data_IF_437102802481
#
_entry.id   IF_437102802481
#
_cell.length_a   1.000
_cell.length_b   1.000
_cell.length_c   1.000
_cell.angle_alpha   90.00
_cell.angle_beta   90.00
_cell.angle_gamma   90.00
#
_symmetry.space_group_name_H-M   'P 1'
#
loop_
_entity.id
_entity.type
_entity.pdbx_description
1 polymer ?
#
# COMPACT_ATOMS: atom_id res chain seq x y z
N UNK A 1 46.35 -42.93 -11.32
CA UNK A 1 44.81 -41.53 -10.42
C UNK A 1 43.82 -42.49 -9.71
N UNK A 2 44.02 -42.34 -8.64
CA UNK A 2 42.59 -43.45 -8.05
C UNK A 2 41.12 -43.00 -8.45
N UNK A 3 40.35 -43.61 -8.43
CA UNK A 3 38.65 -43.53 -8.60
C UNK A 3 38.17 -42.76 -7.63
N UNK A 4 38.80 -42.77 -6.34
CA UNK A 4 37.86 -41.98 -5.21
C UNK A 4 38.32 -40.16 -6.01
N UNK A 5 39.12 -39.42 -6.45
CA UNK A 5 39.44 -38.26 -6.89
C UNK A 5 38.13 -37.80 -7.76
N UNK A 6 37.54 -38.93 -8.57
CA UNK A 6 36.54 -38.71 -9.88
C UNK A 6 35.32 -37.73 -9.31
N UNK A 7 34.72 -38.85 -7.59
CA UNK A 7 33.49 -38.34 -7.01
C UNK A 7 33.71 -37.45 -6.31
N UNK A 8 34.59 -36.83 -5.44
CA UNK A 8 34.82 -35.29 -4.86
C UNK A 8 34.82 -34.43 -5.76
N UNK A 9 35.34 -34.43 -6.65
CA UNK A 9 35.31 -33.30 -8.12
C UNK A 9 33.76 -33.16 -8.22
N UNK A 10 32.85 -34.35 -8.44
CA UNK A 10 31.12 -33.94 -9.06
C UNK A 10 30.37 -33.74 -8.02
N UNK A 11 30.99 -34.22 -6.71
CA UNK A 11 29.35 -33.33 -5.37
C UNK A 11 30.16 -32.11 -5.04
N UNK A 12 30.72 -31.88 -5.33
CA UNK A 12 31.48 -30.24 -5.06
C UNK A 12 31.06 -28.86 -6.14
N UNK A 13 30.76 -29.52 -7.64
CA UNK A 13 30.44 -28.45 -8.35
C UNK A 13 29.10 -28.51 -8.50
N UNK A 14 28.26 -29.09 -8.15
CA UNK A 14 26.80 -29.04 -8.09
C UNK A 14 25.93 -28.22 -7.59
N UNK A 15 26.64 -27.54 -6.59
CA UNK A 15 25.67 -27.22 -5.77
C UNK A 15 26.09 -25.05 -6.15
N UNK A 16 26.86 -25.15 -6.60
CA UNK A 16 27.54 -23.50 -6.63
C UNK A 16 26.68 -23.25 -7.97
N UNK A 17 26.19 -23.82 -8.87
CA UNK A 17 25.68 -23.78 -9.81
C UNK A 17 24.34 -23.29 -9.79
N UNK A 18 23.67 -24.08 -8.78
CA UNK A 18 22.33 -23.90 -7.96
C UNK A 18 22.29 -22.18 -7.38
N UNK A 19 23.00 -21.20 -7.00
CA UNK A 19 23.53 -20.30 -6.56
C UNK A 19 22.98 -18.96 -7.52
N UNK A 20 23.51 -19.11 -8.51
CA UNK A 20 23.29 -17.77 -9.92
C UNK A 20 21.82 -18.10 -10.27
N UNK A 21 21.02 -18.59 -10.23
CA UNK A 21 19.46 -18.61 -10.64
C UNK A 21 18.43 -17.59 -11.15
N UNK A 22 19.09 -16.85 -9.50
CA UNK A 22 17.58 -16.16 -9.13
C UNK A 22 17.47 -14.96 -8.47
N UNK A 23 18.39 -14.08 -9.23
CA UNK A 23 18.99 -12.61 -8.91
C UNK A 23 19.02 -11.59 -10.52
N UNK A 24 18.50 -12.27 -11.15
CA UNK A 24 18.20 -11.31 -12.52
C UNK A 24 17.11 -10.72 -13.16
N UNK A 25 17.51 -9.16 -13.75
CA UNK A 25 15.92 -8.83 -14.63
C UNK A 25 15.32 -9.38 -15.38
N UNK A 26 13.99 -9.67 -15.78
CA UNK A 26 12.94 -10.59 -16.78
C UNK A 26 13.92 -10.07 -17.97
N UNK A 27 13.59 -11.03 -18.84
CA UNK A 27 14.38 -10.86 -20.30
C UNK A 27 13.36 -10.32 -21.02
N UNK A 28 12.24 -9.81 -20.87
CA UNK A 28 11.41 -8.97 -21.14
C UNK A 28 11.64 -6.77 -20.55
N UNK A 29 12.59 -7.08 -19.50
CA UNK A 29 13.50 -5.93 -19.62
C UNK A 29 14.15 -4.85 -20.87
N UNK A 30 14.56 -6.30 -21.81
CA UNK A 30 15.35 -5.69 -22.49
C UNK A 30 15.23 -5.68 -24.46
N UNK A 31 14.17 -6.96 -24.36
CA UNK A 31 13.44 -7.19 -25.51
C UNK A 31 12.31 -6.39 -26.23
N UNK A 32 11.75 -6.88 -27.37
CA UNK A 32 10.36 -6.74 -27.54
C UNK A 32 8.99 -6.83 -26.76
N UNK A 33 8.26 -6.63 -26.21
CA UNK A 33 7.36 -6.76 -25.53
C UNK A 33 5.76 -6.76 -26.38
N UNK A 34 5.44 -7.31 -26.98
CA UNK A 34 4.21 -7.06 -27.92
C UNK A 34 2.92 -7.71 -27.38
N UNK A 35 2.67 -8.77 -26.78
CA UNK A 35 2.05 -9.18 -25.97
C UNK A 35 1.59 -9.23 -24.48
N UNK A 36 0.82 -8.73 -24.16
CA UNK A 36 0.57 -8.05 -22.39
C UNK A 36 0.03 -9.22 -21.70
N UNK A 37 0.27 -10.82 -22.25
CA UNK A 37 -0.43 -11.80 -21.87
C UNK A 37 1.13 -12.50 -20.95
N UNK A 38 2.17 -11.88 -21.32
CA UNK A 38 3.79 -12.03 -20.76
C UNK A 38 3.33 -11.14 -19.34
N UNK A 39 2.76 -9.77 -19.15
CA UNK A 39 2.96 -9.54 -17.88
C UNK A 39 1.84 -9.07 -16.88
N UNK A 40 2.46 -9.14 -16.05
CA UNK A 40 1.36 -8.82 -14.79
C UNK A 40 1.65 -7.14 -14.27
N UNK A 41 0.40 -6.25 -14.12
CA UNK A 41 0.43 -5.18 -14.05
C UNK A 41 -0.04 -4.71 -13.14
N UNK A 42 0.20 -4.09 -12.06
CA UNK A 42 0.07 -3.90 -10.79
C UNK A 42 0.14 -1.70 -10.79
N UNK A 43 -0.95 -1.04 -10.59
CA UNK A 43 -0.74 0.25 -10.17
C UNK A 43 -1.54 0.72 -9.21
N UNK A 44 -0.92 1.61 -8.40
CA UNK A 44 -1.19 1.91 -7.11
C UNK A 44 -1.51 3.64 -6.82
N UNK A 45 -1.97 4.11 -6.62
CA UNK A 45 -2.99 5.40 -6.27
C UNK A 45 -2.92 5.49 -5.03
N UNK A 46 -1.72 6.29 -4.17
CA UNK A 46 -1.55 6.07 -2.87
C UNK A 46 -2.00 7.53 -2.65
N UNK A 47 -2.12 7.95 -1.43
CA UNK A 47 -2.64 9.41 -0.62
C UNK A 47 -2.77 8.69 0.94
N UNK A 48 -1.90 10.01 1.76
CA UNK A 48 -1.62 9.74 2.92
C UNK A 48 -1.93 11.04 3.42
N UNK A 49 -2.44 11.07 4.30
CA UNK A 49 -3.34 12.48 5.50
C UNK A 49 -2.09 11.95 6.53
N UNK A 50 -0.82 12.80 7.31
CA UNK A 50 -0.13 12.66 8.60
C UNK A 50 -1.16 13.70 9.68
N UNK A 51 -0.61 13.37 10.73
CA UNK A 51 -1.16 13.50 11.97
C UNK A 51 -1.60 15.24 11.86
N UNK A 52 -0.35 16.40 11.13
CA UNK A 52 -0.55 17.63 11.12
C UNK A 52 -1.06 17.97 9.59
N UNK A 53 -1.80 17.34 8.98
CA UNK A 53 -3.11 17.35 7.97
C UNK A 53 -2.11 17.47 6.31
N UNK A 54 -0.56 17.39 6.43
CA UNK A 54 0.38 17.10 5.59
C UNK A 54 0.00 16.04 4.54
N UNK A 55 -0.78 16.42 2.97
CA UNK A 55 -1.25 15.77 2.04
C UNK A 55 0.06 15.10 1.36
N UNK A 56 0.08 13.64 1.28
CA UNK A 56 1.61 13.02 0.81
C UNK A 56 0.16 12.05 -0.79
N UNK A 57 0.92 12.42 -1.63
CA UNK A 57 -0.11 11.50 -2.62
C UNK A 57 1.35 11.09 -3.84
N UNK A 58 0.68 10.17 -4.41
CA UNK A 58 1.71 9.24 -5.39
C UNK A 58 1.32 8.52 -6.17
N UNK A 59 1.40 8.22 -7.40
CA UNK A 59 0.98 7.20 -8.33
C UNK A 59 2.56 6.37 -8.65
N UNK A 60 2.18 4.91 -8.18
CA UNK A 60 3.18 3.92 -8.60
C UNK A 60 2.69 2.67 -9.00
N UNK A 61 3.65 2.04 -9.78
CA UNK A 61 3.02 1.15 -11.00
C UNK A 61 4.37 -0.16 -11.17
N UNK A 62 3.99 -1.07 -11.07
CA UNK A 62 4.88 -2.03 -10.96
C UNK A 62 4.26 -3.25 -12.18
N UNK A 63 5.12 -3.62 -12.95
CA UNK A 63 5.13 -4.81 -13.85
C UNK A 63 6.00 -5.84 -13.72
N UNK A 64 5.49 -7.26 -13.86
CA UNK A 64 6.48 -8.26 -13.66
C UNK A 64 5.92 -9.25 -14.75
N UNK A 65 6.67 -10.21 -15.13
CA UNK A 65 6.83 -11.30 -15.59
C UNK A 65 6.04 -12.61 -15.10
N UNK A 66 5.77 -13.66 -15.29
CA UNK A 66 5.27 -14.62 -15.17
C UNK A 66 6.11 -15.62 -14.14
N UNK A 67 7.44 -15.36 -13.92
CA UNK A 67 8.00 -15.80 -12.71
C UNK A 67 8.27 -14.76 -11.99
N UNK A 68 7.39 -13.42 -11.32
CA UNK A 68 7.42 -12.31 -10.67
C UNK A 68 8.67 -11.78 -10.65
N UNK A 69 9.47 -12.05 -11.94
CA UNK A 69 10.49 -10.73 -12.04
C UNK A 69 10.08 -9.51 -12.57
N UNK A 70 10.65 -8.79 -11.79
CA UNK A 70 10.42 -7.10 -12.64
C UNK A 70 10.85 -6.77 -14.01
N UNK A 71 10.23 -6.35 -14.78
CA UNK A 71 10.09 -6.05 -16.26
C UNK A 71 10.42 -4.50 -15.85
N UNK A 72 11.57 -4.31 -16.39
CA UNK A 72 12.34 -3.07 -16.27
C UNK A 72 12.73 -2.06 -17.65
N UNK A 73 11.35 -2.08 -18.95
CA UNK A 73 11.60 -1.83 -19.49
C UNK A 73 10.89 -0.45 -20.22
N UNK A 74 12.28 0.38 -20.54
CA UNK A 74 11.90 2.32 -20.83
C UNK A 74 11.05 2.26 -21.81
N UNK A 75 10.72 0.93 -22.80
CA UNK A 75 9.91 1.63 -24.16
C UNK A 75 8.36 1.05 -23.52
N UNK A 76 8.10 0.45 -22.60
CA UNK A 76 6.99 -0.08 -22.24
C UNK A 76 6.54 1.59 -21.25
N UNK A 77 5.37 1.57 -21.33
CA UNK A 77 4.68 2.96 -20.40
C UNK A 77 3.30 2.71 -19.75
N UNK A 78 3.82 2.67 -18.79
CA UNK A 78 1.77 2.81 -18.06
C UNK A 78 1.61 4.54 -18.04
N UNK A 79 0.18 4.30 -18.18
CA UNK A 79 -0.25 5.63 -17.90
C UNK A 79 -1.53 5.90 -16.81
N UNK A 80 -1.81 7.03 -16.30
CA UNK A 80 -2.59 6.79 -15.61
C UNK A 80 -3.38 8.14 -15.93
N UNK A 81 -4.46 8.66 -16.24
CA UNK A 81 -5.19 9.74 -16.80
C UNK A 81 -4.68 9.95 -17.75
N UNK A 82 -3.72 9.20 -18.85
CA UNK A 82 -3.23 10.07 -20.42
C UNK A 82 -1.68 10.29 -19.74
N UNK A 83 -1.37 10.29 -18.50
CA UNK A 83 0.16 11.10 -18.15
C UNK A 83 0.38 9.41 -18.25
N UNK A 84 1.94 9.43 -18.43
CA UNK A 84 3.03 8.81 -18.80
C UNK A 84 3.33 8.62 -17.10
N UNK A 85 3.63 7.19 -16.21
CA UNK A 85 4.39 7.42 -15.53
C UNK A 85 6.28 7.14 -16.11
N UNK A 86 6.75 7.71 -15.27
CA UNK A 86 8.55 7.57 -15.47
C UNK A 86 9.14 6.32 -14.79
N UNK A 87 9.88 5.28 -15.72
CA UNK A 87 10.95 4.45 -14.83
C UNK A 87 11.44 4.78 -13.97
N UNK A 88 11.28 4.35 -12.82
CA UNK A 88 12.42 4.65 -11.65
C UNK A 88 12.98 3.35 -11.35
N UNK A 89 14.03 3.28 -10.45
CA UNK A 89 14.70 2.21 -9.82
C UNK A 89 14.29 2.70 -8.09
N UNK A 90 13.55 1.97 -7.64
CA UNK A 90 14.20 1.91 -5.90
C UNK A 90 15.40 0.89 -5.51
N UNK A 91 15.48 1.29 -4.02
CA UNK A 91 16.33 0.25 -3.33
C UNK A 91 15.77 0.01 -1.76
N UNK A 92 15.11 -1.10 -1.75
CA UNK A 92 15.13 -1.57 -0.35
C UNK A 92 15.90 -2.02 0.94
N UNK A 93 16.90 -2.26 0.31
CA UNK A 93 18.30 -2.03 0.87
C UNK A 93 19.79 -1.92 0.31
N UNK A 94 20.90 -2.31 0.33
CA UNK A 94 22.28 -1.89 -0.36
C UNK A 94 21.79 -3.05 -1.13
N UNK A 95 21.30 -4.44 -1.08
CA UNK A 95 21.80 -5.39 -2.05
C UNK A 95 20.25 -5.60 -2.94
N UNK A 96 19.29 -5.23 -2.56
CA UNK A 96 17.74 -5.06 -3.65
C UNK A 96 17.53 -3.87 -4.62
N UNK A 97 17.53 -3.90 -5.46
CA UNK A 97 17.00 -2.81 -6.73
C UNK A 97 15.57 -3.74 -7.22
N UNK A 98 14.68 -2.72 -7.22
CA UNK A 98 13.41 -2.94 -7.70
C UNK A 98 13.13 -1.78 -9.21
N UNK A 99 12.68 -1.88 -10.16
CA UNK A 99 12.29 -1.60 -10.87
C UNK A 99 10.56 -1.19 -10.53
N UNK A 100 10.05 0.35 -10.79
CA UNK A 100 8.92 0.82 -10.36
C UNK A 100 8.60 1.82 -11.75
N UNK A 101 7.38 1.93 -12.02
CA UNK A 101 6.86 3.50 -12.87
C UNK A 101 6.10 4.13 -11.59
N UNK A 102 6.96 5.35 -11.96
CA UNK A 102 5.95 6.78 -10.76
C UNK A 102 5.58 7.63 -11.89
N UNK A 103 4.31 8.42 -11.18
CA UNK A 103 4.53 9.36 -11.79
C UNK A 103 5.09 11.14 -10.94
N UNK A 104 5.73 11.45 -12.43
CA UNK A 104 6.71 12.52 -11.86
C UNK A 104 6.19 14.08 -11.81
N UNK A 105 4.96 14.21 -12.40
CA UNK A 105 4.25 15.27 -12.50
C UNK A 105 4.05 15.56 -10.54
N UNK A 106 4.30 16.64 -10.55
CA UNK A 106 3.81 17.30 -8.69
C UNK A 106 2.82 17.58 -8.89
N UNK A 107 2.23 18.52 -9.39
CA UNK A 107 1.14 18.99 -9.86
C UNK A 107 0.18 18.73 -10.23
N UNK A 108 -0.08 17.33 -10.02
CA UNK A 108 -1.40 16.09 -10.31
C UNK A 108 -1.61 15.98 -9.03
N UNK A 109 -2.88 16.21 -8.76
CA UNK A 109 -4.12 15.85 -7.23
C UNK A 109 -4.79 15.19 -7.76
N UNK A 110 -4.94 14.22 -6.61
CA UNK A 110 -6.04 12.85 -6.65
C UNK A 110 -7.12 13.55 -6.35
N UNK A 111 -8.42 13.44 -7.21
CA UNK A 111 -9.63 13.51 -6.99
C UNK A 111 -10.94 12.57 -7.02
N UNK A 112 -11.42 12.30 -5.61
CA UNK A 112 -11.79 11.62 -5.22
C UNK A 112 -13.45 11.10 -6.21
N UNK A 113 -13.66 12.53 -7.38
CA UNK A 113 -14.88 12.36 -8.01
C UNK A 113 -15.07 11.75 -9.15
N UNK A 114 -13.55 12.18 -9.62
CA UNK A 114 -12.95 11.48 -10.82
C UNK A 114 -12.94 9.65 -10.69
N UNK A 115 -12.75 9.03 -11.86
CA UNK A 115 -12.98 8.03 -12.32
C UNK A 115 -11.42 7.68 -13.64
N UNK A 116 -10.44 7.52 -12.77
CA UNK A 116 -8.94 7.74 -13.73
C UNK A 116 -9.56 6.13 -14.79
N UNK A 117 -9.06 6.45 -16.16
CA UNK A 117 -8.48 5.65 -17.24
C UNK A 117 -7.20 5.43 -16.87
N UNK A 118 -6.52 3.41 -16.74
CA UNK A 118 -5.32 3.50 -16.48
C UNK A 118 -4.87 2.31 -17.94
N UNK A 119 -3.62 2.77 -18.61
CA UNK A 119 -3.54 1.85 -19.97
C UNK A 119 -2.00 1.81 -19.68
N UNK A 120 -1.20 0.57 -20.63
CA UNK A 120 0.03 0.54 -20.90
C UNK A 120 0.00 0.65 -22.02
N UNK A 121 0.75 0.91 -22.89
CA UNK A 121 1.58 1.22 -24.12
C UNK A 121 2.67 -0.12 -23.75
N UNK A 122 2.99 -0.77 -24.95
CA UNK A 122 3.69 -2.03 -25.10
C UNK A 122 4.64 -1.36 -25.81
N UNK A 123 5.85 -1.87 -26.50
CA UNK A 123 6.93 -1.90 -27.30
C UNK A 123 6.97 -1.68 -28.91
N UNK A 124 5.84 -2.53 -28.92
CA UNK A 124 5.10 -1.77 -30.63
C UNK A 124 4.43 -0.89 -30.50
N UNK A 125 4.13 -0.04 -29.36
CA UNK A 125 3.76 1.23 -29.42
C UNK A 125 1.94 1.09 -29.18
N UNK A 126 1.51 0.17 -29.22
CA UNK A 126 -0.18 -0.19 -28.92
C UNK A 126 -0.75 -0.38 -27.44
N UNK A 127 -1.51 0.40 -27.30
CA UNK A 127 -2.00 1.02 -25.87
C UNK A 127 -2.79 -0.33 -25.58
N UNK A 128 -2.71 -0.17 -24.39
CA UNK A 128 -4.04 -1.69 -23.98
C UNK A 128 -4.49 -0.86 -22.66
N UNK A 129 -5.65 -0.96 -23.12
CA UNK A 129 -6.69 -0.64 -21.46
C UNK A 129 -6.69 -1.60 -20.23
N UNK A 130 -6.30 -1.22 -19.27
CA UNK A 130 -5.97 -1.65 -17.55
C UNK A 130 -7.62 -1.41 -16.91
N UNK A 131 -8.02 -0.72 -17.43
CA UNK A 131 -9.36 -0.56 -16.60
C UNK A 131 -9.43 0.85 -16.12
N UNK A 132 -10.88 1.10 -15.09
CA UNK A 132 -10.51 2.31 -15.12
C UNK A 132 -10.92 2.34 -13.40
N UNK A 133 -10.47 3.34 -12.63
CA UNK A 133 -10.00 3.05 -11.05
C UNK A 133 -10.71 4.78 -10.42
N UNK A 134 -12.10 4.57 -9.70
CA UNK A 134 -12.23 6.10 -9.00
C UNK A 134 -11.54 5.60 -7.73
N UNK A 135 -10.87 6.15 -7.09
CA UNK A 135 -9.83 6.20 -5.75
C UNK A 135 -10.90 6.77 -4.87
N UNK A 136 -10.66 6.36 -3.11
CA UNK A 136 -11.24 6.51 -2.17
C UNK A 136 -11.73 8.10 -2.19
N UNK A 137 -12.76 8.62 -1.19
CA UNK A 137 -12.55 10.08 -0.97
C UNK A 137 -11.55 10.18 0.00
N UNK A 138 -11.20 11.38 0.52
CA UNK A 138 -10.30 12.06 1.23
C UNK A 138 -10.95 11.88 2.69
N UNK A 139 -10.04 11.52 3.97
CA UNK A 139 -11.10 11.36 4.82
C UNK A 139 -11.53 12.90 5.27
N UNK A 140 -12.34 13.23 5.72
CA UNK A 140 -13.36 14.78 5.90
C UNK A 140 -13.34 14.86 7.67
N UNK A 141 -13.12 15.50 8.09
CA UNK A 141 -13.64 15.59 9.61
C UNK A 141 -14.96 15.37 9.95
N UNK A 142 -16.14 15.95 8.53
CA UNK A 142 -17.23 15.17 8.92
C UNK A 142 -17.40 13.22 8.87
N UNK A 143 -16.56 12.81 8.33
CA UNK A 143 -17.11 11.38 7.93
C UNK A 143 -15.73 10.78 9.35
N UNK A 144 -14.74 11.13 10.08
CA UNK A 144 -13.81 10.72 10.80
C UNK A 144 -13.55 12.18 11.86
N UNK A 145 -13.83 12.05 12.76
CA UNK A 145 -12.97 13.36 13.64
C UNK A 145 -13.06 12.76 15.28
N UNK A 146 -11.69 12.34 15.37
CA UNK A 146 -11.42 11.52 16.68
C UNK A 146 -11.38 13.19 17.51
N UNK A 147 -11.42 12.89 19.14
CA UNK A 147 -11.07 14.09 20.03
C UNK A 147 -9.55 14.40 19.97
N UNK A 148 -9.16 15.77 20.13
CA UNK A 148 -7.64 16.37 20.50
C UNK A 148 -7.12 15.39 21.49
N UNK A 149 -7.92 15.80 22.83
CA UNK A 149 -7.37 15.01 24.02
C UNK A 149 -8.55 14.00 24.52
N UNK A 150 -8.25 13.11 25.33
CA UNK A 150 -8.91 12.24 26.13
C UNK A 150 -8.26 11.46 27.50
N UNK A 151 -9.11 11.69 28.23
CA UNK A 151 -8.61 11.06 29.73
C UNK A 151 -8.63 9.77 29.80
N UNK A 152 -7.54 9.31 30.48
CA UNK A 152 -7.36 7.65 30.67
C UNK A 152 -8.24 7.36 31.62
N UNK A 153 -9.26 8.63 32.43
CA UNK A 153 -10.01 7.65 33.26
C UNK A 153 -11.50 7.02 33.39
N UNK A 154 -11.15 7.45 31.19
CA UNK A 154 -13.38 7.41 30.83
C UNK A 154 -12.93 6.23 29.77
N UNK A 155 -13.71 5.96 28.90
CA UNK A 155 -13.48 5.10 27.45
C UNK A 155 -14.20 6.63 26.52
N UNK A 156 -13.27 5.61 25.59
CA UNK A 156 -13.06 6.76 24.15
C UNK A 156 -14.23 5.89 23.44
N UNK A 157 -14.65 6.83 23.04
CA UNK A 157 -15.81 6.62 21.45
C UNK A 157 -15.45 7.01 20.25
N UNK A 158 -15.24 6.21 19.71
CA UNK A 158 -15.04 6.93 18.11
C UNK A 158 -15.73 7.08 17.18
N UNK A 159 -16.74 7.62 16.33
CA UNK A 159 -17.72 7.62 15.69
C UNK A 159 -17.06 7.99 14.18
N UNK A 160 -17.41 7.35 12.94
CA UNK A 160 -17.45 6.97 11.42
C UNK A 160 -18.84 7.27 11.31
N UNK A 161 -18.77 7.84 10.09
CA UNK A 161 -19.68 7.91 9.07
C UNK A 161 -19.34 7.73 7.69
N UNK A 162 -19.81 7.24 6.74
CA UNK A 162 -19.90 7.10 5.60
C UNK A 162 -18.03 6.77 5.03
N UNK A 163 -17.18 6.42 5.39
CA UNK A 163 -16.09 6.15 5.55
C UNK A 163 -16.51 5.30 4.23
N UNK A 164 -16.47 4.42 3.98
CA UNK A 164 -17.49 3.48 2.96
C UNK A 164 -18.20 4.12 2.19
N UNK A 165 -18.19 5.15 0.79
CA UNK A 165 -19.58 5.49 0.54
C UNK A 165 -20.56 4.92 0.16
N UNK A 166 -20.26 3.61 -0.58
CA UNK A 166 -21.29 2.43 -0.68
C UNK A 166 -21.90 1.91 -0.24
N UNK A 167 -23.32 1.75 -0.53
CA UNK A 167 -24.18 0.82 0.38
C UNK A 167 -23.93 -0.65 0.04
N UNK A 168 -24.14 -1.54 1.39
CA UNK A 168 -23.67 -3.26 1.00
C UNK A 168 -24.11 -3.84 -0.19
N UNK A 169 -24.90 -3.40 -1.33
CA UNK A 169 -25.82 -4.19 -2.42
C UNK A 169 -24.57 -3.68 -3.48
N UNK A 170 -24.09 -2.44 -3.48
CA UNK A 170 -23.14 -2.06 -4.26
C UNK A 170 -21.86 -2.47 -4.39
N UNK A 171 -21.62 -2.52 -3.16
CA UNK A 171 -20.11 -3.22 -2.71
C UNK A 171 -20.12 -5.14 -3.03
N UNK A 172 -21.49 -5.73 -2.58
CA UNK A 172 -21.51 -7.03 -3.38
C UNK A 172 -21.51 -6.75 -5.36
N UNK A 173 -22.23 -5.85 -5.86
CA UNK A 173 -22.27 -5.91 -7.23
C UNK A 173 -20.73 -5.25 -7.78
N UNK A 174 -20.20 -4.68 -6.91
CA UNK A 174 -18.84 -3.85 -7.32
C UNK A 174 -17.75 -5.53 -6.75
N UNK A 175 -17.98 -6.55 -5.96
CA UNK A 175 -17.10 -7.77 -5.88
C UNK A 175 -16.96 -8.72 -6.88
N UNK A 176 -18.51 -8.35 -7.31
CA UNK A 176 -18.76 -9.37 -9.05
C UNK A 176 -18.30 -9.00 -10.22
N UNK A 177 -18.04 -7.73 -10.08
CA UNK A 177 -17.10 -7.51 -11.47
C UNK A 177 -15.34 -7.24 -10.45
N UNK A 178 -15.04 -7.68 -9.92
CA UNK A 178 -14.05 -7.21 -9.38
C UNK A 178 -13.19 -6.55 -8.36
N UNK A 179 -13.98 -5.66 -8.25
CA UNK A 179 -13.74 -4.86 -7.19
C UNK A 179 -13.55 -4.89 -5.54
N UNK A 180 -12.66 -4.86 -4.86
CA UNK A 180 -13.14 -4.83 -3.88
C UNK A 180 -12.55 -3.34 -2.96
N UNK A 181 -13.49 -2.97 -1.54
CA UNK A 181 -12.65 -2.25 -0.90
C UNK A 181 -12.66 -2.80 0.18
N UNK A 182 -11.90 -2.73 1.45
CA UNK A 182 -11.60 -2.92 2.51
C UNK A 182 -11.22 -1.98 3.95
N UNK A 183 -11.28 -1.13 4.61
CA UNK A 183 -11.67 -0.20 5.63
C UNK A 183 -11.17 -0.94 7.01
N UNK A 184 -9.66 -0.18 7.23
CA UNK A 184 -9.59 -0.93 8.66
C UNK A 184 -8.97 0.61 9.61
N UNK A 185 -9.70 0.87 11.09
CA UNK A 185 -9.25 1.50 12.30
C UNK A 185 -8.44 0.57 12.95
N UNK A 186 -7.22 1.05 12.70
CA UNK A 186 -6.24 0.65 13.62
C UNK A 186 -5.66 1.98 15.02
N UNK A 187 -6.12 1.06 16.58
CA UNK A 187 -5.69 2.22 17.58
C UNK A 187 -4.39 1.57 17.88
N UNK A 188 -3.19 2.69 18.27
CA UNK A 188 -2.54 2.28 19.14
C UNK A 188 -1.74 3.03 20.63
N UNK A 189 -1.14 3.08 21.33
CA UNK A 189 -0.48 3.56 21.79
C UNK A 189 0.67 3.83 21.48
N UNK A 190 1.27 5.40 22.05
CA UNK A 190 2.45 5.62 21.58
C UNK A 190 2.89 6.76 23.11
N UNK A 191 4.23 6.53 23.40
CA UNK A 191 4.99 7.59 24.17
C UNK A 191 5.91 8.81 23.15
N UNK A 192 5.06 9.96 23.44
CA UNK A 192 5.55 10.98 22.97
C UNK A 192 6.78 11.65 23.38
N UNK A 193 7.53 11.78 23.42
CA UNK A 193 8.86 12.48 24.05
C UNK A 193 8.92 14.15 23.30
N UNK A 194 9.05 15.27 24.07
CA UNK A 194 9.38 16.73 23.33
C UNK A 194 10.75 16.81 23.74
N UNK A 195 11.60 16.95 23.30
CA UNK A 195 13.30 17.42 23.61
C UNK A 195 13.38 19.30 24.14
N UNK A 196 14.69 19.16 24.78
CA UNK A 196 14.19 20.73 24.78
C UNK A 196 14.64 21.78 23.48
N UNK A 197 14.98 20.93 22.48
CA UNK A 197 14.89 21.41 21.07
C UNK A 197 13.40 21.74 19.98
N UNK A 198 12.42 21.01 20.93
CA UNK A 198 11.18 20.91 20.52
C UNK A 198 11.37 19.94 19.29
N UNK A 199 12.46 19.19 19.14
CA UNK A 199 12.11 17.45 18.59
C UNK A 199 11.31 16.68 19.04
N UNK A 200 10.57 15.89 18.32
CA UNK A 200 9.68 14.98 18.49
C UNK A 200 10.28 13.35 18.34
N UNK A 201 10.09 12.57 19.50
CA UNK A 201 10.75 11.27 19.55
C UNK A 201 9.58 10.17 20.29
N UNK A 202 9.48 9.53 19.19
CA UNK A 202 8.60 8.19 19.91
C UNK A 202 9.00 7.49 20.40
N UNK A 203 8.87 6.67 22.06
CA UNK A 203 9.39 5.66 22.46
C UNK A 203 9.16 4.55 22.63
N UNK A 204 9.27 3.47 22.29
CA UNK A 204 8.65 2.31 22.68
C UNK A 204 7.46 2.05 21.76
N UNK A 205 7.31 1.73 20.25
CA UNK A 205 6.76 1.03 19.58
C UNK A 205 6.02 -0.20 20.57
N UNK A 206 4.67 -0.81 21.08
CA UNK A 206 4.73 -1.48 21.61
C UNK A 206 5.10 -2.49 20.81
N UNK A 207 5.68 -3.93 20.34
CA UNK A 207 5.36 -4.87 19.71
C UNK A 207 4.37 -6.23 19.82
N UNK A 208 3.79 -5.63 21.24
CA UNK A 208 2.43 -6.30 22.30
C UNK A 208 1.41 -6.28 20.79
N UNK A 209 1.18 -7.53 20.45
CA UNK A 209 -0.31 -7.38 19.48
C UNK A 209 -1.69 -6.82 20.67
N UNK A 210 -1.53 -6.77 21.63
CA UNK A 210 -2.56 -6.35 22.90
C UNK A 210 -2.59 -4.85 22.91
N UNK A 211 -1.42 -4.03 22.52
CA UNK A 211 -1.34 -2.84 22.40
C UNK A 211 -2.23 -2.17 21.14
N UNK A 212 -2.51 -3.02 20.09
CA UNK A 212 -3.26 -3.11 19.26
C UNK A 212 -4.78 -2.77 19.10
N UNK A 213 -6.32 -2.25 18.90
CA UNK A 213 -7.51 -2.66 18.38
C UNK A 213 -7.08 -2.19 16.96
N UNK A 214 -7.74 -3.10 16.43
CA UNK A 214 -8.14 -3.35 15.24
C UNK A 214 -9.71 -3.30 14.71
N UNK A 215 -10.20 -2.20 13.94
CA UNK A 215 -11.54 -2.86 13.49
C UNK A 215 -12.02 -2.34 12.09
N UNK A 216 -12.02 -3.44 11.60
CA UNK A 216 -13.10 -3.21 10.24
C UNK A 216 -13.86 -1.94 10.11
N UNK A 217 -13.78 -1.46 9.50
CA UNK A 217 -15.45 0.04 9.15
C UNK A 217 -15.88 -0.17 7.84
N UNK A 218 -17.13 -0.78 8.03
CA UNK A 218 -18.08 -0.89 6.83
C UNK A 218 -18.38 0.30 6.83
N UNK A 219 -19.37 0.11 5.24
CA UNK A 219 -20.17 0.68 5.41
C UNK A 219 -21.55 2.30 6.05
N UNK A 220 -21.82 3.26 6.16
CA UNK A 220 -22.69 3.43 6.66
C UNK A 220 -22.09 4.64 8.34
N UNK A 221 -22.70 4.41 9.45
CA UNK A 221 -22.40 4.79 10.88
C UNK A 221 -21.95 3.84 11.16
N UNK A 222 -20.90 4.26 12.33
CA UNK A 222 -20.54 3.01 13.15
C UNK A 222 -19.57 3.59 14.25
N UNK A 223 -19.74 2.75 15.57
CA UNK A 223 -18.61 3.75 16.31
C UNK A 223 -18.03 2.11 16.87
N UNK A 224 -16.48 2.24 17.73
CA UNK A 224 -15.50 1.39 18.26
C UNK A 224 -15.60 2.37 19.64
N UNK A 225 -16.01 1.65 20.36
CA UNK A 225 -15.34 1.84 21.90
C UNK A 225 -14.33 1.35 22.59
N UNK A 226 -13.04 2.38 23.10
CA UNK A 226 -11.93 1.84 23.33
C UNK A 226 -12.08 1.55 24.75
N UNK A 227 -12.21 0.66 25.61
CA UNK A 227 -12.73 0.71 27.25
C UNK A 227 -11.55 1.32 27.96
N UNK A 228 -12.09 1.61 29.18
CA UNK A 228 -10.82 2.32 29.90
C UNK A 228 -10.12 1.13 30.59
N UNK A 229 -10.18 -0.23 30.67
CA UNK A 229 -9.26 -1.05 30.49
C UNK A 229 -8.15 -1.43 29.81
N UNK A 230 -8.24 -0.91 28.11
CA UNK A 230 -7.05 -0.37 27.53
C UNK A 230 -6.26 0.02 27.95
N UNK A 231 -6.64 1.45 28.81
CA UNK A 231 -5.60 2.80 28.96
C UNK A 231 -4.60 2.24 30.20
N UNK A 232 -5.50 0.83 30.99
CA UNK A 232 -4.61 0.52 32.15
C UNK A 232 -3.69 -0.68 31.90
N UNK A 233 -3.49 -1.14 30.45
CA UNK A 233 -3.23 -2.69 30.39
C UNK A 233 -1.73 -2.27 30.30
N UNK A 234 -0.91 -1.23 30.08
CA UNK A 234 0.23 -0.68 29.15
C UNK A 234 1.32 -1.12 29.97
N UNK A 235 2.26 -2.07 29.67
CA UNK A 235 3.11 -1.68 30.61
C UNK A 235 4.59 -0.91 30.36
N UNK A 236 4.13 -0.39 29.19
CA UNK A 236 4.87 0.60 29.02
C UNK A 236 4.06 2.08 29.26
N UNK A 237 4.54 3.55 29.77
CA UNK A 237 4.06 4.47 29.52
C UNK A 237 3.98 5.07 28.43
N UNK A 238 2.01 5.52 28.25
CA UNK A 238 1.80 6.18 26.80
C UNK A 238 1.50 7.86 27.83
N UNK A 239 1.81 8.35 26.57
CA UNK A 239 0.74 10.06 26.76
C UNK A 239 -0.11 9.93 25.31
N UNK A 240 -0.32 8.82 24.28
CA UNK A 240 -0.65 9.51 22.82
C UNK A 240 -1.62 8.10 22.59
N UNK A 241 -2.72 8.31 22.25
CA UNK A 241 -3.23 7.18 21.06
C UNK A 241 -2.76 7.58 19.77
N UNK A 242 -2.73 7.21 19.03
CA UNK A 242 -2.10 6.94 17.61
C UNK A 242 -3.41 6.24 16.76
N UNK A 243 -3.92 6.66 16.16
CA UNK A 243 -4.99 6.22 14.99
C UNK A 243 -4.96 6.18 13.51
N UNK A 244 -5.09 5.24 12.88
CA UNK A 244 -4.55 5.34 11.59
C UNK A 244 -5.79 4.28 11.04
N UNK A 245 -6.81 5.17 9.69
CA UNK A 245 -7.56 4.70 9.22
C UNK A 245 -6.67 4.46 7.62
N UNK A 246 -6.82 2.86 7.55
CA UNK A 246 -5.99 2.59 6.34
C UNK A 246 -7.58 2.15 5.26
N UNK A 247 -7.17 2.54 4.00
CA UNK A 247 -8.36 2.02 3.38
C UNK A 247 -7.68 1.25 2.21
N UNK A 248 -8.17 0.48 1.39
CA UNK A 248 -7.50 -0.16 -0.04
C UNK A 248 -8.86 -0.62 -0.63
N UNK A 249 -8.86 0.28 -1.69
CA UNK A 249 -9.70 0.01 -2.98
C UNK A 249 -9.24 -1.18 -4.31
N UNK A 250 -9.37 -2.09 -4.55
CA UNK A 250 -8.44 -3.05 -5.90
C UNK A 250 -9.69 -3.05 -6.82
N UNK A 251 -9.37 -3.05 -8.17
CA UNK A 251 -9.99 -3.04 -9.25
C UNK A 251 -8.78 -4.29 -10.22
N UNK A 252 -9.78 -5.73 -10.66
CA UNK A 252 -9.01 -6.53 -10.81
C UNK A 252 -8.97 -6.23 -12.16
N UNK A 253 -7.58 -6.45 -12.89
CA UNK A 253 -7.45 -6.16 -14.35
C UNK A 253 -7.49 -7.29 -15.04
N UNK A 254 -8.54 -7.68 -15.66
CA UNK A 254 -9.07 -8.73 -16.79
C UNK A 254 -7.70 -8.95 -17.82
N UNK A 255 -8.00 -10.05 -18.62
CA UNK A 255 -7.63 -10.51 -20.17
C UNK A 255 -7.69 -9.34 -21.09
N UNK A 256 -6.39 -8.98 -21.37
CA UNK A 256 -5.48 -10.12 -21.62
C UNK A 256 -4.48 -10.69 -20.81
N UNK A 257 -3.79 -9.81 -19.58
CA UNK A 257 -2.62 -9.83 -18.67
C UNK A 257 -2.78 -11.12 -18.00
N UNK A 258 -1.81 -11.41 -16.96
CA UNK A 258 -1.58 -12.36 -16.46
C UNK A 258 -2.29 -12.28 -15.34
N UNK A 259 -2.73 -13.42 -14.74
CA UNK A 259 -3.29 -13.17 -13.35
C UNK A 259 -2.74 -12.54 -12.42
N UNK A 260 -4.07 -11.22 -11.48
CA UNK A 260 -2.91 -10.98 -10.33
C UNK A 260 -2.64 -9.58 -10.88
N UNK A 261 -3.17 -9.52 -11.77
CA UNK A 261 -2.98 -7.88 -12.54
C UNK A 261 -3.95 -7.08 -11.77
N UNK A 262 -3.84 -6.10 -11.37
CA UNK A 262 -4.91 -5.02 -10.25
C UNK A 262 -4.75 -3.57 -10.64
N UNK A 263 -5.37 -2.94 -10.33
CA UNK A 263 -5.06 -1.36 -10.04
C UNK A 263 -5.87 -1.19 -8.71
N UNK A 264 -4.93 -0.46 -7.79
CA UNK A 264 -5.72 -0.41 -6.26
C UNK A 264 -5.10 1.22 -6.01
N UNK A 265 -6.27 1.98 -5.28
CA UNK A 265 -5.87 3.09 -4.63
C UNK A 265 -6.04 2.68 -3.11
N UNK A 266 -5.03 3.16 -2.52
CA UNK A 266 -4.51 3.13 -1.11
C UNK A 266 -5.16 4.69 -0.27
N UNK A 267 -5.44 4.49 0.76
CA UNK A 267 -5.74 5.73 1.14
C UNK A 267 -5.51 5.94 3.06
N UNK A 268 -4.78 6.52 3.44
CA UNK A 268 -4.25 6.12 4.99
C UNK A 268 -4.32 7.84 5.77
N UNK A 269 -4.83 7.71 6.49
CA UNK A 269 -5.00 8.87 7.60
C UNK A 269 -4.44 8.81 8.99
N UNK A 270 -3.38 9.56 9.28
CA UNK A 270 -3.20 9.91 10.52
C UNK A 270 -4.13 10.20 11.58
N UNK A 271 -4.25 9.92 13.11
CA UNK A 271 -4.91 11.23 14.00
C UNK A 271 -4.29 10.57 14.92
N UNK A 272 -4.00 12.10 16.16
CA UNK A 272 -3.30 11.70 17.13
C UNK A 272 -4.63 12.20 18.62
N UNK A 273 -4.64 11.56 19.80
CA UNK A 273 -5.20 11.79 20.40
C UNK A 273 -4.40 12.05 21.81
N UNK A 274 -4.24 13.14 22.40
CA UNK A 274 -3.14 13.17 23.28
C UNK A 274 -4.03 12.86 24.85
N UNK A 275 -3.70 11.96 25.79
CA UNK A 275 -4.06 11.18 26.71
C UNK A 275 -3.68 11.71 28.14
N UNK A 276 -4.97 12.32 28.53
CA UNK A 276 -4.16 13.37 30.02
C UNK A 276 -4.96 12.22 31.17
N UNK A 277 -4.13 12.29 32.38
CA UNK A 277 -5.01 11.91 33.30
C UNK A 277 -6.16 12.39 34.04
#
# INVERSE_FOLDING_TARGET
>A
MTPLFRKVFRVLFFPISLLFVRCGNSSLSTGTVIDPSLLRVSVNVYQSTDEDGDLTERVDAYVKDAKDRSVANPNIQVKVDGRKLRLTTGSTNYYSSYAYYMLADTTWHVDATKAYPVSIVLTDGKEYSLGTMQVQPTLTPALFLPPKTHSRRQALTLYWQDVEPNNWLVSLWKKWHGETSKTELTVSKRHRTVDEWNNVYYEGQSTDEADYLLKEIGSGKGALTVPVTYFQRSQNPFNELSLMVNSEKQVTVDAPFLKGSAISSTRRALYRIDVTD
#
